data_IF_043747045006
#
_entry.id   IF_043747045006
#
_cell.length_a   1.000
_cell.length_b   1.000
_cell.length_c   1.000
_cell.angle_alpha   90.00
_cell.angle_beta   90.00
_cell.angle_gamma   90.00
#
_symmetry.space_group_name_H-M   'P 1'
#
loop_
_entity.id
_entity.type
_entity.pdbx_description
1 polymer ?
#
# COMPACT_ATOMS: atom_id res chain seq x y z
N UNK A 1 -37.28 40.91 35.15
CA UNK A 1 -37.46 39.63 34.67
C UNK A 1 -36.98 39.22 33.23
N UNK A 2 -35.51 38.90 33.71
CA UNK A 2 -34.60 38.38 32.70
C UNK A 2 -34.57 37.32 31.83
N UNK A 3 -34.98 36.96 31.10
CA UNK A 3 -34.99 35.86 30.10
C UNK A 3 -33.63 35.27 29.65
N UNK A 4 -33.36 34.32 30.94
CA UNK A 4 -32.13 34.08 30.15
C UNK A 4 -32.56 32.88 29.15
N UNK A 5 -31.63 33.23 27.68
CA UNK A 5 -32.00 32.33 26.57
C UNK A 5 -31.00 31.50 26.60
N UNK A 6 -31.48 29.79 26.82
CA UNK A 6 -30.43 28.45 26.68
C UNK A 6 -29.92 28.26 25.51
N UNK A 7 -28.70 28.70 24.81
CA UNK A 7 -28.41 28.14 23.03
C UNK A 7 -28.39 26.60 23.57
N UNK A 8 -29.09 25.94 22.36
CA UNK A 8 -29.33 24.46 22.41
C UNK A 8 -27.81 24.19 22.34
N UNK A 9 -27.38 23.16 23.12
CA UNK A 9 -26.81 22.22 22.97
C UNK A 9 -26.43 22.01 21.65
N UNK A 10 -25.32 21.74 20.45
CA UNK A 10 -25.39 21.39 19.34
C UNK A 10 -25.28 19.61 19.48
N UNK A 11 -25.96 18.76 18.78
CA UNK A 11 -25.99 17.79 19.27
C UNK A 11 -24.34 17.35 18.90
N UNK A 12 -23.73 16.52 19.96
CA UNK A 12 -22.80 15.73 19.18
C UNK A 12 -22.91 14.95 18.27
N UNK A 13 -22.38 15.17 16.31
CA UNK A 13 -22.32 14.05 15.65
C UNK A 13 -22.23 12.61 16.72
N UNK A 14 -23.05 11.50 15.90
CA UNK A 14 -22.49 9.92 16.63
C UNK A 14 -20.62 10.13 15.80
N UNK A 15 -19.85 9.45 16.79
CA UNK A 15 -18.49 8.62 16.16
C UNK A 15 -18.47 8.26 15.52
N UNK A 16 -18.18 8.49 14.18
CA UNK A 16 -18.05 6.98 13.13
C UNK A 16 -17.55 5.96 14.13
N UNK A 17 -18.28 4.88 12.89
CA UNK A 17 -17.80 3.58 13.24
C UNK A 17 -16.30 3.40 13.28
N UNK A 18 -15.63 2.22 14.04
CA UNK A 18 -13.83 2.60 13.79
C UNK A 18 -13.96 0.86 13.24
N UNK A 19 -13.46 0.48 11.98
CA UNK A 19 -13.23 -0.88 11.46
C UNK A 19 -11.60 -1.37 11.76
N UNK A 20 -11.34 -2.62 11.56
CA UNK A 20 -10.47 -2.77 11.65
C UNK A 20 -9.63 -2.35 10.27
N UNK A 21 -8.53 -1.62 10.44
CA UNK A 21 -7.61 -1.27 8.92
C UNK A 21 -6.17 -2.28 8.65
N UNK A 22 -6.04 -2.62 7.65
CA UNK A 22 -5.01 -3.43 7.37
C UNK A 22 -4.19 -2.45 6.39
N UNK A 23 -3.26 -1.91 6.26
CA UNK A 23 -2.76 -0.78 5.04
C UNK A 23 -1.61 -1.53 4.18
N UNK A 24 -1.61 -1.64 3.08
CA UNK A 24 -0.81 -2.35 2.30
C UNK A 24 0.38 -1.45 1.87
N UNK A 25 0.52 -0.26 2.62
CA UNK A 25 1.35 0.69 1.95
C UNK A 25 1.53 1.91 3.06
N UNK A 26 2.55 1.78 3.73
CA UNK A 26 3.21 2.68 4.63
C UNK A 26 4.56 3.30 4.65
N UNK A 27 5.15 4.37 4.23
CA UNK A 27 6.46 4.44 4.16
C UNK A 27 6.94 5.02 5.72
N UNK A 28 6.82 4.31 6.92
CA UNK A 28 7.58 4.88 7.64
C UNK A 28 9.01 4.11 7.52
N UNK A 29 9.09 3.11 6.96
CA UNK A 29 10.95 2.90 6.91
C UNK A 29 11.47 3.73 6.44
N UNK A 30 10.99 4.27 5.13
CA UNK A 30 11.51 5.51 4.39
C UNK A 30 12.05 7.06 5.10
N UNK A 31 10.59 7.47 5.86
CA UNK A 31 10.84 8.16 6.97
C UNK A 31 12.27 8.16 8.23
N UNK A 32 12.28 7.18 8.44
CA UNK A 32 12.95 6.73 9.84
C UNK A 32 14.19 6.67 8.86
N UNK A 33 14.56 5.81 8.04
CA UNK A 33 16.16 5.58 7.23
C UNK A 33 16.56 6.68 6.36
N UNK A 34 15.83 7.61 5.85
CA UNK A 34 16.16 8.54 5.11
C UNK A 34 15.52 10.17 5.43
N UNK A 35 14.69 9.70 5.79
CA UNK A 35 14.27 11.42 6.48
C UNK A 35 14.73 11.93 7.74
N UNK A 36 15.60 10.89 8.36
CA UNK A 36 15.59 11.07 10.03
C UNK A 36 14.36 11.56 10.67
N UNK A 37 13.36 11.14 10.47
CA UNK A 37 12.44 11.02 11.55
C UNK A 37 12.53 9.56 12.52
N UNK A 38 11.79 9.97 13.40
CA UNK A 38 11.88 8.70 14.29
C UNK A 38 10.66 7.89 14.06
N UNK A 39 10.80 6.49 13.87
CA UNK A 39 9.73 5.52 13.61
C UNK A 39 8.64 5.60 14.10
N UNK A 40 7.32 5.96 13.34
CA UNK A 40 6.09 6.03 14.81
C UNK A 40 6.15 7.56 15.34
N UNK A 41 6.54 8.68 14.90
CA UNK A 41 7.17 9.67 15.37
C UNK A 41 5.69 10.35 16.07
N UNK A 42 5.37 11.01 16.99
CA UNK A 42 4.16 11.72 17.25
C UNK A 42 3.48 12.47 16.13
N UNK A 43 4.20 13.12 15.42
CA UNK A 43 3.74 14.08 14.15
C UNK A 43 4.05 13.32 12.71
N UNK A 44 2.82 13.30 11.91
CA UNK A 44 2.86 12.82 10.64
C UNK A 44 1.89 12.20 10.10
N UNK A 45 1.35 11.45 9.18
CA UNK A 45 -0.17 10.99 8.66
C UNK A 45 0.24 9.34 9.21
N UNK A 46 1.42 8.95 10.08
CA UNK A 46 0.83 7.72 10.59
C UNK A 46 1.25 7.34 11.95
N UNK A 47 1.48 8.39 12.59
CA UNK A 47 1.83 8.40 13.82
C UNK A 47 0.92 7.03 15.06
N UNK A 48 2.25 6.59 16.29
CA UNK A 48 1.02 5.76 17.19
C UNK A 48 -0.22 6.56 17.49
N UNK A 49 0.01 7.63 17.53
CA UNK A 49 -1.73 8.02 18.08
C UNK A 49 -2.86 8.05 17.06
N UNK A 50 -1.93 8.58 16.03
CA UNK A 50 -3.20 8.13 14.61
C UNK A 50 -3.97 6.88 14.30
N UNK A 51 -2.70 5.95 14.33
CA UNK A 51 -3.10 4.72 14.10
C UNK A 51 -3.92 3.58 14.91
N UNK A 52 -3.63 4.21 16.03
CA UNK A 52 -4.64 4.16 17.21
C UNK A 52 -6.30 4.48 17.23
N UNK A 53 -6.54 5.83 17.01
CA UNK A 53 -7.51 6.31 16.59
C UNK A 53 -7.90 5.92 15.34
N UNK A 54 -7.17 5.50 14.42
CA UNK A 54 -8.13 5.48 13.10
C UNK A 54 -8.30 3.62 12.99
N UNK A 55 -7.83 3.01 13.99
CA UNK A 55 -8.11 1.55 14.18
C UNK A 55 -7.50 0.36 13.41
N UNK A 56 -5.74 0.50 13.09
CA UNK A 56 -4.75 0.27 12.38
C UNK A 56 -4.46 -1.01 13.17
N UNK A 57 -4.88 -2.38 12.49
CA UNK A 57 -4.46 -3.48 12.75
C UNK A 57 -3.44 -4.45 12.15
N UNK A 58 -3.03 -3.54 10.86
CA UNK A 58 -2.03 -4.34 10.23
C UNK A 58 -1.13 -3.35 9.49
N UNK A 59 -0.10 -3.38 9.02
CA UNK A 59 0.51 -2.41 7.97
C UNK A 59 1.84 -3.30 7.65
N UNK A 60 1.84 -2.97 6.17
CA UNK A 60 3.04 -3.01 4.99
C UNK A 60 4.04 -2.04 5.00
N UNK A 61 5.36 -2.47 5.53
CA UNK A 61 6.05 -1.23 5.20
C UNK A 61 7.28 -1.77 4.06
N UNK A 62 6.95 -0.91 3.39
CA UNK A 62 7.85 -1.26 2.15
C UNK A 62 9.75 -0.83 2.53
N UNK A 63 10.20 -1.63 1.91
CA UNK A 63 11.59 -0.46 2.04
C UNK A 63 12.41 -0.75 0.66
N UNK A 64 12.06 0.60 0.70
CA UNK A 64 12.43 1.81 -0.19
C UNK A 64 13.35 2.36 -0.27
N UNK A 65 14.59 2.32 -1.13
CA UNK A 65 16.00 2.78 -0.92
C UNK A 65 16.17 3.97 -2.10
N UNK A 66 16.26 4.77 -1.95
CA UNK A 66 16.26 6.53 -2.53
C UNK A 66 17.50 6.35 -4.01
N UNK A 67 17.06 6.90 -4.82
CA UNK A 67 18.34 6.19 -5.96
C UNK A 67 19.70 7.02 -5.40
N UNK A 68 19.46 7.95 -4.25
CA UNK A 68 20.63 8.79 -4.22
C UNK A 68 21.02 8.30 -3.03
N UNK A 69 20.40 7.25 -2.62
CA UNK A 69 21.04 6.87 -0.88
C UNK A 69 22.51 6.10 -1.00
N UNK A 70 23.07 5.78 -3.08
CA UNK A 70 24.27 5.36 -2.60
C UNK A 70 24.75 5.72 -4.15
N UNK A 71 26.26 6.33 -4.59
CA UNK A 71 26.77 6.58 -5.52
C UNK A 71 26.31 5.97 -7.24
N UNK A 72 26.09 4.35 -6.88
CA UNK A 72 26.16 4.05 -7.80
C UNK A 72 24.21 3.34 -8.34
N UNK A 73 23.95 3.42 -7.37
CA UNK A 73 22.57 3.61 -6.85
C UNK A 73 22.44 2.28 -5.78
N UNK A 74 21.19 1.93 -5.47
CA UNK A 74 20.15 1.04 -4.34
C UNK A 74 21.60 -0.31 -4.79
N UNK A 75 21.77 -0.80 -3.24
CA UNK A 75 22.39 -1.98 -3.22
C UNK A 75 21.93 -3.13 -2.14
N UNK A 76 22.28 -4.46 -2.27
CA UNK A 76 21.61 -5.72 -1.34
C UNK A 76 22.03 -4.80 0.09
N UNK A 77 23.26 -4.39 0.33
CA UNK A 77 23.56 -3.82 1.79
C UNK A 77 22.86 -2.72 2.06
N UNK A 78 22.04 -2.12 1.41
CA UNK A 78 21.34 -0.94 1.61
C UNK A 78 19.59 -1.45 2.34
N UNK A 79 19.48 -2.44 1.08
CA UNK A 79 18.26 -3.27 1.71
C UNK A 79 18.72 -3.87 3.23
N UNK A 80 19.60 -4.80 3.38
CA UNK A 80 19.81 -5.06 4.77
C UNK A 80 20.01 -4.11 6.21
N UNK A 81 20.47 -2.95 5.50
CA UNK A 81 20.46 -1.91 6.41
C UNK A 81 19.54 -1.16 7.11
N UNK A 82 18.53 -1.21 6.22
CA UNK A 82 16.99 -0.27 6.28
C UNK A 82 16.49 -1.76 7.21
N UNK A 83 16.58 -3.03 6.54
CA UNK A 83 15.63 -4.07 7.13
C UNK A 83 15.63 -4.48 8.45
N UNK A 84 17.51 -4.15 8.96
CA UNK A 84 17.93 -4.22 10.36
C UNK A 84 17.15 -2.68 11.40
N UNK A 85 17.39 -2.02 10.39
CA UNK A 85 17.08 -0.41 11.36
C UNK A 85 15.55 -0.92 11.98
N UNK A 86 14.90 -1.16 10.77
CA UNK A 86 13.03 -1.02 10.92
C UNK A 86 12.81 -2.08 11.90
N UNK A 87 13.64 -3.41 11.50
CA UNK A 87 13.39 -5.10 12.48
C UNK A 87 13.59 -4.14 14.18
N UNK A 88 14.84 -3.37 14.16
CA UNK A 88 15.06 -3.02 15.80
C UNK A 88 13.74 -2.27 15.87
N UNK A 89 13.43 -1.00 15.25
CA UNK A 89 12.66 -0.32 15.68
C UNK A 89 11.24 -1.15 16.43
N UNK A 90 11.07 -1.49 15.33
CA UNK A 90 9.53 -2.76 15.79
C UNK A 90 9.18 -3.27 17.13
N UNK A 91 10.49 -3.88 17.27
CA UNK A 91 11.14 -4.69 18.87
C UNK A 91 10.71 -3.42 20.12
N UNK A 92 10.97 -2.07 20.09
CA UNK A 92 11.06 -1.57 20.52
C UNK A 92 10.08 -0.11 20.66
N UNK A 93 9.01 -0.23 19.72
CA UNK A 93 8.07 1.03 18.76
C UNK A 93 6.62 0.39 19.37
N UNK A 94 6.12 0.29 20.89
CA UNK A 94 4.47 0.13 20.79
C UNK A 94 3.72 0.82 20.15
N UNK A 95 2.60 0.37 19.27
CA UNK A 95 1.68 -1.17 19.66
C UNK A 95 2.94 -2.00 18.33
N UNK A 96 3.62 -1.92 17.41
CA UNK A 96 3.66 -3.04 16.46
C UNK A 96 4.67 -4.62 17.26
N UNK A 97 4.14 -5.13 16.56
CA UNK A 97 4.36 -6.41 16.51
C UNK A 97 5.69 -6.79 15.12
N UNK A 98 6.43 -7.99 15.94
CA UNK A 98 7.30 -8.34 15.37
C UNK A 98 6.56 -8.86 13.98
N UNK A 99 7.38 -8.82 12.49
CA UNK A 99 6.70 -8.86 10.49
C UNK A 99 6.21 -10.98 11.41
N UNK A 100 5.05 -10.78 10.68
CA UNK A 100 4.40 -12.31 11.02
C UNK A 100 2.62 -11.79 10.76
N UNK A 101 2.14 -13.36 10.37
CA UNK A 101 0.75 -13.30 10.40
C UNK A 101 -0.12 -13.69 11.67
N UNK A 102 1.06 -14.06 12.77
CA UNK A 102 0.22 -14.60 14.26
C UNK A 102 -0.29 -13.16 14.98
N UNK A 103 -1.55 -13.31 15.18
CA UNK A 103 -2.21 -12.06 15.51
C UNK A 103 -1.52 -11.97 17.29
N UNK A 104 -1.41 -10.67 17.30
CA UNK A 104 -1.24 -10.20 18.34
C UNK A 104 -2.15 -9.05 19.40
N UNK A 105 -2.81 -9.71 20.67
CA UNK A 105 -3.88 -8.70 20.99
C UNK A 105 -3.13 -7.42 21.43
N UNK A 106 -4.01 -5.90 20.62
CA UNK A 106 -3.54 -4.83 20.73
C UNK A 106 -2.21 -4.54 20.41
N UNK A 107 -1.66 -5.30 20.11
CA UNK A 107 -0.62 -4.66 18.42
C UNK A 107 -0.76 -4.61 16.99
N UNK A 108 -0.02 -4.02 16.17
CA UNK A 108 -0.10 -3.90 14.64
C UNK A 108 0.36 -4.97 14.52
N UNK A 109 -0.26 -6.04 12.94
CA UNK A 109 0.49 -6.68 13.02
C UNK A 109 1.61 -5.93 11.24
N UNK A 110 2.68 -6.15 10.97
CA UNK A 110 3.32 -5.58 10.49
C UNK A 110 3.96 -6.99 9.27
N UNK A 111 4.18 -5.92 8.29
CA UNK A 111 4.54 -7.19 7.33
C UNK A 111 5.78 -6.40 6.29
N UNK A 112 6.93 -6.62 5.67
CA UNK A 112 7.70 -6.29 5.09
C UNK A 112 7.14 -6.49 3.73
N UNK A 113 7.68 -5.42 2.62
CA UNK A 113 7.32 -5.64 1.34
C UNK A 113 8.58 -4.94 0.69
N UNK A 114 9.42 -4.97 -0.21
CA UNK A 114 10.32 -4.38 -1.37
C UNK A 114 9.55 -3.41 -1.84
N UNK A 115 9.26 -1.81 -2.38
CA UNK A 115 9.70 -0.93 -3.18
C UNK A 115 10.51 -0.68 -4.06
N UNK A 116 11.26 -1.61 -5.74
CA UNK A 116 12.11 -1.52 -6.17
C UNK A 116 13.34 -2.25 -5.68
N UNK A 117 12.97 -3.66 -5.60
CA UNK A 117 13.42 -5.09 -6.23
C UNK A 117 15.16 -5.41 -6.90
N UNK A 118 15.28 -3.59 -7.10
CA UNK A 118 16.54 -4.29 -8.18
C UNK A 118 18.12 -4.64 -7.69
N UNK A 119 18.12 -4.00 -6.78
CA UNK A 119 18.99 -4.77 -5.75
C UNK A 119 19.30 -6.13 -5.77
N UNK A 120 18.24 -7.08 -5.83
CA UNK A 120 17.96 -8.50 -6.44
C UNK A 120 18.19 -9.14 -7.68
N UNK A 121 18.37 -8.06 -8.48
CA UNK A 121 18.90 -8.60 -10.24
C UNK A 121 19.50 -9.67 -10.25
N UNK A 122 20.62 -9.45 -9.78
CA UNK A 122 21.97 -10.60 -9.73
C UNK A 122 22.00 -11.81 -8.99
N UNK A 123 21.13 -11.68 -7.87
CA UNK A 123 20.85 -12.82 -7.00
C UNK A 123 19.02 -13.08 -6.26
N UNK A 124 18.81 -13.80 -7.14
CA UNK A 124 17.28 -13.75 -7.29
C UNK A 124 17.19 -15.06 -5.93
N UNK A 125 18.12 -15.35 -5.58
CA UNK A 125 17.96 -16.33 -4.81
C UNK A 125 18.12 -16.28 -3.35
N UNK A 126 18.50 -14.75 -3.08
CA UNK A 126 18.34 -14.25 -1.65
C UNK A 126 17.31 -13.60 -1.36
N UNK A 127 15.87 -14.14 -2.29
CA UNK A 127 14.47 -13.85 -1.93
C UNK A 127 14.00 -15.37 -0.96
N UNK A 128 14.92 -16.36 -0.81
CA UNK A 128 14.33 -17.06 0.03
C UNK A 128 14.61 -16.78 1.52
N UNK A 129 15.86 -16.11 1.79
CA UNK A 129 16.34 -15.56 2.95
C UNK A 129 15.33 -14.30 3.30
N UNK A 130 15.45 -13.49 2.59
CA UNK A 130 13.92 -12.63 2.58
C UNK A 130 12.59 -12.80 3.39
N UNK A 131 12.29 -14.25 2.75
CA UNK A 131 10.71 -14.65 2.70
C UNK A 131 10.78 -14.93 4.48
N UNK A 132 11.89 -15.75 4.62
CA UNK A 132 12.36 -16.48 5.92
C UNK A 132 12.27 -15.38 7.49
N UNK A 133 12.22 -13.94 6.53
CA UNK A 133 12.74 -12.55 7.47
C UNK A 133 10.96 -11.88 7.48
N UNK A 134 10.15 -12.24 7.21
CA UNK A 134 8.52 -11.95 6.84
C UNK A 134 8.27 -11.04 5.91
N UNK A 135 9.27 -10.62 4.88
CA UNK A 135 8.97 -10.49 3.43
C UNK A 135 7.68 -11.01 2.78
N UNK A 136 6.74 -10.52 2.56
CA UNK A 136 5.76 -10.73 2.03
C UNK A 136 5.41 -10.39 0.47
N UNK A 137 5.71 -9.42 0.22
CA UNK A 137 5.65 -8.90 -1.43
C UNK A 137 6.79 -8.25 -1.66
N UNK A 138 7.14 -8.57 -3.10
CA UNK A 138 8.31 -7.57 -3.99
C UNK A 138 7.79 -7.32 -5.23
N UNK A 139 7.58 -5.66 -5.25
CA UNK A 139 7.95 -4.42 -5.96
C UNK A 139 8.57 -4.26 -6.83
N UNK A 140 8.80 -4.45 -8.11
CA UNK A 140 9.63 -4.67 -8.64
C UNK A 140 10.15 -3.45 -8.91
N UNK A 141 9.87 -1.82 -9.41
CA UNK A 141 10.18 -0.97 -9.51
C UNK A 141 9.91 -0.01 -8.66
N UNK A 142 10.35 1.26 -9.15
CA UNK A 142 9.45 2.41 -7.67
C UNK A 142 9.63 3.88 -9.01
N UNK A 143 10.10 5.16 -9.10
CA UNK A 143 10.15 6.18 -9.99
C UNK A 143 10.45 5.66 -11.66
N UNK A 144 11.50 5.44 -11.79
CA UNK A 144 12.43 4.66 -12.45
C UNK A 144 12.50 3.52 -12.68
N UNK A 145 12.60 2.92 -14.36
CA UNK A 145 13.48 1.34 -14.70
C UNK A 145 14.54 1.46 -13.97
N UNK A 146 14.91 -0.10 -13.79
CA UNK A 146 15.91 -0.74 -13.63
C UNK A 146 16.10 -1.91 -14.02
N UNK A 147 17.00 -2.91 -13.21
CA UNK A 147 17.87 -4.12 -13.88
C UNK A 147 16.33 -5.23 -14.36
N UNK A 148 15.27 -5.02 -13.37
CA UNK A 148 14.40 -5.99 -13.54
C UNK A 148 12.91 -5.78 -14.57
N UNK A 149 12.70 -4.28 -14.55
CA UNK A 149 11.30 -4.05 -14.94
C UNK A 149 11.38 -2.35 -15.50
N UNK A 150 10.40 -1.83 -16.63
CA UNK A 150 10.08 -0.23 -16.56
C UNK A 150 9.44 -0.13 -15.94
N UNK A 151 9.40 1.33 -15.34
CA UNK A 151 8.34 1.76 -15.01
C UNK A 151 7.32 3.10 -15.59
N UNK A 152 6.06 2.62 -14.72
CA UNK A 152 5.35 3.76 -15.19
C UNK A 152 5.74 5.34 -14.60
N UNK A 153 6.82 5.63 -14.06
CA UNK A 153 7.10 7.04 -14.10
C UNK A 153 8.56 7.14 -14.81
N UNK A 154 8.90 6.63 -15.90
CA UNK A 154 10.16 6.52 -16.58
C UNK A 154 9.62 7.94 -17.73
N UNK A 155 10.40 8.89 -17.94
CA UNK A 155 10.00 9.96 -18.70
C UNK A 155 9.03 9.58 -20.12
N UNK A 156 10.18 8.74 -20.42
CA UNK A 156 9.95 7.98 -21.88
C UNK A 156 9.49 6.50 -21.81
N UNK A 157 8.12 6.22 -22.63
CA UNK A 157 7.54 4.77 -21.98
C UNK A 157 8.77 3.75 -22.70
N UNK A 158 9.27 2.91 -22.00
CA UNK A 158 10.36 1.42 -22.28
C UNK A 158 9.61 0.76 -23.64
N UNK A 159 10.66 -0.26 -24.34
CA UNK A 159 10.01 -0.85 -25.38
C UNK A 159 9.38 -2.00 -24.64
N UNK A 160 10.08 -2.28 -23.24
CA UNK A 160 10.09 -3.69 -22.53
C UNK A 160 9.05 -3.45 -21.72
N UNK A 161 8.67 -4.71 -21.18
CA UNK A 161 8.14 -4.72 -19.66
C UNK A 161 9.16 -5.24 -18.70
N UNK A 162 9.20 -6.41 -18.53
CA UNK A 162 10.31 -7.33 -17.83
C UNK A 162 11.37 -7.50 -18.54
N UNK A 163 12.57 -7.63 -17.66
CA UNK A 163 13.59 -7.91 -18.10
C UNK A 163 13.72 -9.32 -18.15
N UNK A 164 15.20 -9.75 -18.57
CA UNK A 164 14.81 -11.60 -17.91
C UNK A 164 15.05 -12.02 -16.56
N UNK A 165 16.26 -10.59 -16.26
CA UNK A 165 16.27 -10.97 -14.89
C UNK A 165 15.06 -10.89 -13.82
N UNK A 166 14.20 -10.03 -14.64
CA UNK A 166 12.83 -9.75 -13.70
C UNK A 166 11.79 -10.51 -13.92
N UNK A 167 11.95 -11.45 -15.02
CA UNK A 167 10.79 -12.58 -15.31
C UNK A 167 11.54 -14.03 -14.39
N UNK A 168 13.06 -13.82 -14.13
CA UNK A 168 13.98 -14.86 -12.99
C UNK A 168 13.01 -14.89 -11.79
N UNK A 169 12.94 -13.42 -11.30
CA UNK A 169 12.78 -12.63 -10.14
C UNK A 169 11.24 -12.95 -9.83
N UNK A 170 10.53 -12.41 -10.59
CA UNK A 170 9.20 -13.34 -10.61
C UNK A 170 9.11 -14.40 -10.43
N UNK A 171 9.37 -15.24 -11.00
CA UNK A 171 8.70 -16.97 -10.90
C UNK A 171 9.38 -17.08 -10.18
N UNK A 172 10.31 -16.87 -9.24
CA UNK A 172 11.10 -17.22 -8.14
C UNK A 172 10.54 -17.20 -6.83
N UNK A 173 9.42 -15.60 -7.21
CA UNK A 173 9.13 -14.63 -6.07
C UNK A 173 7.33 -15.56 -5.96
N UNK A 174 6.83 -16.12 -7.45
CA UNK A 174 6.16 -16.89 -6.99
C UNK A 174 6.17 -18.43 -6.70
N UNK A 175 7.27 -19.13 -6.92
CA UNK A 175 7.54 -20.47 -6.00
C UNK A 175 8.05 -20.44 -4.71
N UNK A 176 8.21 -19.04 -3.72
CA UNK A 176 7.92 -18.77 -2.77
C UNK A 176 7.17 -18.98 -1.88
N UNK A 177 5.46 -18.32 -3.13
CA UNK A 177 4.58 -18.22 -2.12
C UNK A 177 4.07 -16.20 -2.03
N UNK A 178 5.60 -15.65 -2.50
CA UNK A 178 5.63 -14.18 -2.43
C UNK A 178 4.67 -13.65 -3.44
N UNK A 179 3.79 -12.53 -2.71
CA UNK A 179 3.13 -11.70 -3.83
C UNK A 179 3.96 -10.58 -4.54
N UNK A 180 4.01 -10.20 -6.06
CA UNK A 180 4.25 -10.04 -6.45
C UNK A 180 3.33 -8.40 -6.98
N UNK A 181 4.24 -6.95 -6.68
CA UNK A 181 3.40 -5.74 -6.67
C UNK A 181 3.67 -5.61 -8.04
N UNK A 182 2.88 -4.82 -9.03
CA UNK A 182 2.67 -4.24 -9.61
C UNK A 182 2.42 -2.69 -9.83
N UNK A 183 2.49 -2.06 -8.60
CA UNK A 183 2.28 -0.51 -8.08
C UNK A 183 4.00 0.05 -8.76
N UNK A 184 4.02 0.78 -9.31
CA UNK A 184 4.98 1.45 -10.20
C UNK A 184 5.39 1.10 -11.31
N UNK A 185 4.85 -0.20 -11.65
CA UNK A 185 5.18 -1.00 -12.89
C UNK A 185 4.72 -0.35 -14.20
N UNK A 186 5.25 0.06 -15.40
CA UNK A 186 4.66 0.49 -17.08
C UNK A 186 3.39 -0.45 -17.02
N UNK A 187 2.46 -0.35 -18.11
CA UNK A 187 1.70 -0.99 -18.05
C UNK A 187 2.09 -2.38 -19.08
N UNK A 188 3.11 -2.33 -19.78
CA UNK A 188 3.87 -3.66 -20.26
C UNK A 188 4.09 -4.74 -19.40
N UNK A 189 4.96 -4.06 -18.34
CA UNK A 189 5.13 -4.70 -17.08
C UNK A 189 4.45 -4.99 -16.10
N UNK A 190 3.22 -4.71 -15.87
CA UNK A 190 2.06 -4.79 -15.43
C UNK A 190 1.56 -6.47 -16.08
N UNK A 191 1.35 -6.08 -17.47
CA UNK A 191 1.48 -7.31 -18.34
C UNK A 191 2.07 -8.59 -18.43
N UNK A 192 3.16 -8.53 -18.24
CA UNK A 192 4.16 -9.27 -18.86
C UNK A 192 4.10 -9.88 -16.99
N UNK A 193 4.01 -8.99 -15.65
CA UNK A 193 4.01 -9.96 -14.32
C UNK A 193 2.85 -10.67 -14.50
N UNK A 194 1.53 -10.31 -14.82
CA UNK A 194 0.29 -11.10 -14.81
C UNK A 194 0.22 -12.49 -16.18
N UNK A 195 0.92 -12.44 -17.05
CA UNK A 195 1.23 -13.54 -17.70
C UNK A 195 1.60 -14.21 -16.85
N UNK A 196 3.50 -14.36 -16.68
CA UNK A 196 3.40 -14.90 -15.58
C UNK A 196 2.84 -15.89 -14.57
N UNK A 197 2.01 -14.88 -13.81
CA UNK A 197 0.77 -15.66 -12.78
C UNK A 197 0.41 -16.58 -13.38
N UNK A 198 -0.46 -15.91 -14.23
CA UNK A 198 -1.60 -16.73 -15.12
C UNK A 198 -0.75 -18.76 -15.32
N UNK A 199 0.42 -18.33 -15.67
CA UNK A 199 1.02 -19.48 -15.96
C UNK A 199 1.48 -20.14 -14.57
N UNK A 200 1.93 -19.26 -13.69
CA UNK A 200 2.56 -20.14 -12.30
C UNK A 200 1.54 -20.37 -11.55
N UNK A 201 0.29 -20.02 -11.00
CA UNK A 201 -0.75 -19.51 -10.17
C UNK A 201 -0.19 -18.29 -8.91
N UNK A 202 0.79 -17.67 -9.39
CA UNK A 202 1.26 -16.52 -8.92
C UNK A 202 -0.21 -15.74 -8.38
N UNK A 203 0.20 -15.36 -7.29
CA UNK A 203 -0.87 -13.71 -6.68
C UNK A 203 -0.03 -12.81 -7.28
N UNK A 204 -0.83 -11.24 -7.53
CA UNK A 204 -0.51 -10.44 -8.07
C UNK A 204 -1.17 -9.31 -7.45
N UNK A 205 -0.47 -8.60 -6.76
CA UNK A 205 -1.24 -7.28 -5.95
C UNK A 205 -0.93 -5.71 -6.19
N UNK A 206 -1.65 -4.69 -5.98
CA UNK A 206 -0.98 -3.41 -6.30
C UNK A 206 -1.43 -2.78 -5.12
N UNK A 207 -0.18 -2.92 -4.13
CA UNK A 207 -0.57 -2.51 -2.76
C UNK A 207 -0.85 -0.99 -2.46
N UNK A 208 -0.87 -0.05 -2.94
CA UNK A 208 -1.11 1.37 -3.43
C UNK A 208 -1.28 1.99 -5.03
N UNK A 209 -2.60 1.49 -5.57
CA UNK A 209 -2.91 1.93 -7.38
C UNK A 209 -4.49 2.43 -7.04
N UNK A 210 -4.80 3.02 -8.33
CA UNK A 210 -6.15 3.55 -8.53
C UNK A 210 -6.78 2.87 -10.13
N UNK A 211 -8.00 3.55 -10.23
CA UNK A 211 -8.07 3.58 -11.34
C UNK A 211 -8.00 4.36 -12.05
N UNK A 212 -7.35 4.12 -13.46
CA UNK A 212 -6.97 5.00 -14.46
C UNK A 212 -8.68 5.33 -15.22
N UNK A 213 -9.26 4.94 -15.32
CA UNK A 213 -10.33 5.59 -15.73
C UNK A 213 -11.68 6.47 -15.13
N UNK A 214 -11.27 7.16 -13.99
CA UNK A 214 -11.50 8.29 -12.98
C UNK A 214 -10.45 8.96 -12.69
N UNK A 215 -9.10 8.54 -12.98
CA UNK A 215 -8.08 9.72 -12.91
C UNK A 215 -6.96 9.18 -13.96
N UNK A 216 -7.12 9.95 -14.93
CA UNK A 216 -5.91 9.28 -16.14
C UNK A 216 -4.45 9.55 -15.76
N UNK A 217 -4.27 9.09 -15.30
CA UNK A 217 -2.19 8.99 -14.80
C UNK A 217 -1.67 7.77 -14.59
N UNK A 218 -0.23 7.53 -15.88
CA UNK A 218 0.42 6.62 -15.63
C UNK A 218 0.59 5.60 -13.92
N UNK A 219 0.65 6.06 -13.05
CA UNK A 219 0.22 5.19 -11.68
C UNK A 219 -0.92 4.62 -11.81
N UNK A 220 -2.10 5.06 -12.36
CA UNK A 220 -3.32 4.13 -12.13
C UNK A 220 -2.99 2.72 -12.87
N UNK A 221 -4.07 1.66 -12.33
CA UNK A 221 -4.22 0.73 -13.26
C UNK A 221 -5.50 0.83 -14.25
N UNK A 222 -5.44 0.44 -15.48
CA UNK A 222 -6.92 0.32 -16.24
C UNK A 222 -7.50 -0.95 -16.10
N UNK A 223 -9.37 -1.16 -16.29
CA UNK A 223 -10.23 -1.37 -16.02
C UNK A 223 -9.57 -3.07 -16.53
N UNK A 224 -8.60 -3.89 -17.71
CA UNK A 224 -8.27 -4.75 -17.81
C UNK A 224 -7.24 -5.39 -16.29
N UNK A 225 -6.22 -4.42 -16.36
CA UNK A 225 -5.17 -4.76 -15.09
C UNK A 225 -5.62 -5.37 -13.94
N UNK A 226 -6.97 -4.12 -13.35
CA UNK A 226 -7.69 -4.31 -12.48
C UNK A 226 -8.06 -5.88 -12.03
N UNK A 227 -8.97 -6.12 -13.22
CA UNK A 227 -9.48 -7.99 -13.42
C UNK A 227 -8.43 -8.70 -13.55
N UNK A 228 -7.38 -8.45 -14.27
CA UNK A 228 -5.70 -9.36 -14.54
C UNK A 228 -5.67 -9.34 -12.82
N UNK A 229 -5.50 -8.35 -12.34
CA UNK A 229 -5.10 -8.80 -10.82
C UNK A 229 -6.14 -9.35 -9.75
N UNK A 230 -7.41 -9.58 -9.90
CA UNK A 230 -8.09 -9.99 -9.37
C UNK A 230 -8.56 -11.62 -9.81
N UNK A 231 -8.46 -11.91 -11.12
CA UNK A 231 -7.91 -12.81 -11.96
C UNK A 231 -7.14 -13.75 -11.14
N UNK A 232 -5.80 -13.24 -10.97
CA UNK A 232 -4.69 -14.17 -9.55
C UNK A 232 -5.12 -14.07 -8.37
N UNK A 233 -6.54 -13.68 -7.90
CA UNK A 233 -6.68 -13.90 -6.67
C UNK A 233 -6.53 -12.69 -5.62
N UNK A 234 -5.15 -12.24 -6.46
CA UNK A 234 -5.00 -10.96 -5.59
C UNK A 234 -5.60 -9.14 -5.04
N UNK A 235 -4.99 -8.22 -4.77
CA UNK A 235 -6.22 -7.45 -3.90
C UNK A 235 -5.64 -5.88 -4.64
N UNK A 236 -5.91 -4.63 -4.81
CA UNK A 236 -5.53 -3.39 -5.27
C UNK A 236 -5.88 -2.43 -4.19
N UNK A 237 -4.71 -2.21 -3.41
CA UNK A 237 -4.77 -0.95 -2.49
C UNK A 237 -5.04 0.25 -2.90
N UNK A 238 -6.22 1.05 -2.35
CA UNK A 238 -6.87 2.17 -3.00
C UNK A 238 -5.80 3.37 -1.92
N UNK A 239 -5.00 3.99 -3.06
CA UNK A 239 -4.03 5.11 -3.06
C UNK A 239 -4.67 6.39 -2.83
N UNK A 240 -4.09 7.29 -1.50
CA UNK A 240 -4.73 8.29 -1.34
C UNK A 240 -3.61 9.66 -1.89
N UNK A 241 -2.74 9.70 -2.95
CA UNK A 241 -2.37 10.63 -3.78
C UNK A 241 -3.22 11.35 -4.67
N UNK A 242 -3.17 12.78 -3.54
CA UNK A 242 -4.31 13.44 -4.58
C UNK A 242 -4.23 13.54 -6.35
N UNK A 243 -2.90 13.63 -6.72
CA UNK A 243 -2.90 13.66 -8.07
C UNK A 243 -3.30 12.67 -8.64
N UNK A 244 -3.35 11.45 -7.85
CA UNK A 244 -3.95 9.96 -8.38
C UNK A 244 -5.22 9.61 -8.21
N UNK A 245 -6.41 10.39 -7.38
CA UNK A 245 -7.89 10.80 -7.22
C UNK A 245 -7.77 11.30 -8.12
N UNK A 246 -7.62 12.46 -8.55
CA UNK A 246 -8.03 13.90 -9.28
C UNK A 246 -7.17 14.59 -10.04
N UNK A 247 -7.42 14.83 -11.38
CA UNK A 247 -6.33 15.62 -12.48
C UNK A 247 -7.01 16.79 -12.65
N UNK A 248 -6.38 18.01 -12.33
CA UNK A 248 -6.57 19.36 -12.50
C UNK A 248 -7.22 20.02 -11.46
N UNK A 249 -7.54 19.40 -10.46
CA UNK A 249 -8.44 19.84 -9.10
C UNK A 249 -7.32 19.66 -7.84
N UNK A 250 -7.67 19.87 -6.56
CA UNK A 250 -7.48 19.23 -5.25
C UNK A 250 -8.49 17.85 -5.34
N UNK A 251 -8.24 17.15 -4.98
CA UNK A 251 -8.84 15.63 -4.58
C UNK A 251 -9.50 15.56 -3.27
N UNK A 252 -10.59 14.96 -3.02
CA UNK A 252 -11.80 15.23 -1.62
C UNK A 252 -11.83 13.41 -1.05
N UNK A 253 -12.24 13.48 -0.23
CA UNK A 253 -12.78 12.53 0.27
C UNK A 253 -13.95 11.70 -0.76
N UNK A 254 -14.74 12.33 -1.00
CA UNK A 254 -15.29 11.62 -2.76
C UNK A 254 -15.02 11.19 -3.53
N UNK A 255 -13.84 11.41 -3.70
CA UNK A 255 -12.81 10.84 -4.98
C UNK A 255 -12.33 9.63 -4.68
N UNK A 256 -12.02 9.71 -3.50
CA UNK A 256 -11.31 7.90 -2.50
C UNK A 256 -12.58 7.06 -2.59
N UNK A 257 -13.98 7.50 -2.42
CA UNK A 257 -15.30 6.57 -2.43
C UNK A 257 -15.28 6.62 -3.65
N UNK A 258 -15.28 7.10 -4.49
CA UNK A 258 -15.86 7.01 -6.49
C UNK A 258 -14.75 5.96 -6.33
N UNK A 259 -13.26 6.09 -6.25
CA UNK A 259 -11.91 4.77 -6.60
C UNK A 259 -12.61 3.75 -6.01
N UNK A 260 -13.18 3.18 -4.65
CA UNK A 260 -13.59 2.18 -3.62
C UNK A 260 -14.63 1.83 -4.92
N UNK A 261 -15.48 2.45 -5.37
CA UNK A 261 -16.62 2.00 -5.85
C UNK A 261 -16.52 1.15 -6.92
N UNK A 262 -15.41 2.11 -7.99
CA UNK A 262 -15.35 1.55 -9.13
C UNK A 262 -14.20 0.45 -9.29
N UNK A 263 -13.43 0.11 -8.37
CA UNK A 263 -12.81 -0.89 -8.12
C UNK A 263 -13.38 -2.02 -7.42
N UNK A 264 -14.27 -1.71 -7.08
CA UNK A 264 -15.65 -2.92 -6.15
C UNK A 264 -15.99 -3.52 -7.53
N UNK A 265 -16.88 -2.28 -8.81
CA UNK A 265 -17.68 -2.86 -10.09
C UNK A 265 -16.63 -3.49 -10.71
N UNK A 266 -15.45 -3.40 -10.92
CA UNK A 266 -14.35 -3.62 -11.75
C UNK A 266 -13.94 -5.32 -11.48
N UNK A 267 -13.07 -5.36 -10.46
CA UNK A 267 -12.56 -6.14 -9.58
C UNK A 267 -13.26 -7.02 -8.54
N UNK A 268 -14.50 -6.65 -8.29
CA UNK A 268 -15.35 -7.55 -6.98
C UNK A 268 -14.34 -7.16 -5.66
N UNK A 269 -15.65 -7.24 -5.30
CA UNK A 269 -15.72 -6.46 -3.13
C UNK A 269 -14.34 -7.35 -2.82
N UNK A 270 -14.08 -8.46 -2.82
CA UNK A 270 -12.91 -9.41 -2.52
C UNK A 270 -11.50 -8.96 -3.20
N UNK A 271 -11.80 -7.98 -3.86
CA UNK A 271 -10.48 -7.38 -4.67
C UNK A 271 -9.92 -6.22 -3.90
N UNK A 272 -10.27 -5.63 -3.44
CA UNK A 272 -10.29 -3.93 -2.83
C UNK A 272 -9.60 -4.29 -1.24
N UNK A 273 -9.05 -3.23 -1.26
CA UNK A 273 -8.00 -3.23 -0.12
C UNK A 273 -7.68 -1.40 0.13
N UNK A 274 -7.24 -0.99 1.62
CA UNK A 274 -6.69 0.19 1.39
C UNK A 274 -4.95 -0.25 1.75
N UNK A 275 -4.47 0.97 0.81
CA UNK A 275 -3.07 0.89 0.60
C UNK A 275 -2.85 2.76 0.25
N UNK A 276 -2.86 3.41 1.53
CA UNK A 276 -2.91 4.90 1.95
C UNK A 276 -1.66 5.38 1.23
N UNK A 277 -0.47 5.28 1.03
CA UNK A 277 0.42 5.51 1.12
C UNK A 277 1.08 6.95 1.83
N UNK A 278 1.04 6.77 3.36
CA UNK A 278 1.04 7.62 3.83
C UNK A 278 2.63 7.29 3.78
N UNK A 279 3.01 8.70 4.82
CA UNK A 279 4.07 8.61 4.87
C UNK A 279 5.35 8.87 3.10
N UNK A 280 5.04 8.43 2.08
CA UNK A 280 5.26 8.88 1.01
C UNK A 280 5.44 9.78 0.41
N UNK A 281 5.71 10.97 1.26
CA UNK A 281 5.70 12.37 0.91
C UNK A 281 4.62 12.42 0.02
N UNK A 282 3.42 11.75 0.05
CA UNK A 282 1.88 12.39 -0.71
C UNK A 282 1.02 13.93 -0.21
N UNK A 283 0.46 13.77 -0.78
CA UNK A 283 -0.87 14.53 -0.43
C UNK A 283 -2.03 14.25 -0.45
N UNK A 284 -2.74 13.97 0.65
CA UNK A 284 -4.11 12.94 0.57
C UNK A 284 -5.22 13.86 0.68
N UNK A 285 -6.07 14.03 0.08
CA UNK A 285 -7.64 14.83 0.75
C UNK A 285 -7.51 14.93 2.46
N UNK A 286 -7.93 16.35 2.49
CA UNK A 286 -7.30 16.95 3.83
C UNK A 286 -8.32 15.93 4.70
N UNK A 287 -9.53 15.55 4.41
CA UNK A 287 -10.10 14.54 5.01
C UNK A 287 -9.62 13.55 5.33
N UNK A 288 -8.66 12.92 4.78
CA UNK A 288 -8.28 11.69 5.36
C UNK A 288 -6.99 12.31 5.21
N UNK A 289 -6.22 13.70 5.95
CA UNK A 289 -4.75 14.00 6.15
C UNK A 289 -3.69 12.78 6.76
N UNK A 290 -4.42 12.22 7.44
CA UNK A 290 -3.65 11.23 8.30
C UNK A 290 -4.36 9.90 8.70
N UNK A 291 -3.56 8.68 9.35
CA UNK A 291 -4.53 7.56 9.74
C UNK A 291 -5.30 7.58 10.80
N UNK A 292 -6.19 8.59 12.07
CA UNK A 292 -6.94 8.77 12.34
C UNK A 292 -8.30 9.07 11.99
N UNK A 293 -7.88 9.51 10.22
CA UNK A 293 -9.23 9.39 9.51
C UNK A 293 -10.00 9.01 9.04
N UNK A 294 -9.42 7.40 8.60
CA UNK A 294 -9.91 6.16 8.38
C UNK A 294 -11.50 6.25 8.80
N UNK A 295 -11.97 6.41 10.24
CA UNK A 295 -13.70 6.37 10.67
C UNK A 295 -14.11 7.24 9.74
N UNK A 296 -13.67 8.27 9.11
CA UNK A 296 -14.54 9.30 7.70
C UNK A 296 -14.79 8.37 6.74
N UNK A 297 -13.63 7.50 6.39
CA UNK A 297 -13.95 6.87 5.22
C UNK A 297 -15.07 5.99 5.38
N UNK A 298 -14.97 5.56 6.29
CA UNK A 298 -15.69 4.13 7.03
C UNK A 298 -17.03 4.97 6.72
N UNK A 299 -17.08 6.18 7.09
CA UNK A 299 -18.46 6.56 7.34
C UNK A 299 -19.26 7.43 6.08
N UNK A 300 -17.87 7.72 5.09
CA UNK A 300 -18.54 7.79 3.68
C UNK A 300 -18.71 6.98 3.07
N UNK A 301 -18.04 5.39 3.17
CA UNK A 301 -18.64 4.35 2.53
C UNK A 301 -19.90 4.08 2.96
N UNK A 302 -20.93 3.83 4.03
CA UNK A 302 -21.67 3.81 4.53
C UNK A 302 -22.70 4.77 4.33
N UNK A 303 -22.39 5.92 4.18
CA UNK A 303 -23.17 7.10 3.37
C UNK A 303 -23.58 6.69 1.57
N UNK A 304 -22.69 5.90 1.05
CA UNK A 304 -22.53 5.39 -0.14
C UNK A 304 -22.97 4.07 -0.79
N UNK A 305 -23.93 3.41 0.76
CA UNK A 305 -24.44 2.46 0.67
C UNK A 305 -23.44 1.28 0.95
N UNK A 306 -22.54 1.18 1.05
CA UNK A 306 -21.80 -0.19 1.33
C UNK A 306 -22.10 -0.69 2.90
N UNK A 307 -22.20 -1.95 2.97
CA UNK A 307 -22.51 -2.67 4.05
C UNK A 307 -21.50 -2.49 4.86
N UNK A 308 -22.09 -2.77 6.29
CA UNK A 308 -20.40 -2.84 7.30
C UNK A 308 -19.96 -3.61 7.24
N UNK A 309 -20.20 -5.28 6.77
CA UNK A 309 -19.40 -6.12 6.61
C UNK A 309 -18.60 -5.98 5.21
N UNK A 310 -19.04 -5.24 4.53
CA UNK A 310 -17.95 -4.76 2.98
C UNK A 310 -16.84 -4.10 3.18
N UNK A 311 -17.53 -3.32 4.36
CA UNK A 311 -16.56 -2.44 4.68
C UNK A 311 -15.41 -3.03 5.09
N UNK A 312 -15.62 -3.78 6.01
CA UNK A 312 -14.61 -4.59 7.07
C UNK A 312 -13.94 -5.45 6.28
N UNK A 313 -14.26 -5.83 5.27
CA UNK A 313 -13.56 -7.01 3.82
C UNK A 313 -12.52 -5.98 3.11
N UNK A 314 -12.75 -4.62 2.59
CA UNK A 314 -12.24 -3.61 2.21
C UNK A 314 -11.11 -3.43 3.04
N UNK A 315 -11.46 -3.12 4.50
CA UNK A 315 -10.57 -2.35 5.20
C UNK A 315 -9.13 -3.61 6.47
N UNK A 316 -9.48 -4.43 6.01
CA UNK A 316 -8.55 -5.85 7.00
C UNK A 316 -8.88 -7.10 5.72
N UNK A 317 -10.12 -7.47 5.78
CA UNK A 317 -10.62 -9.00 5.38
C UNK A 317 -9.38 -9.17 4.36
N UNK A 318 -9.59 -8.73 3.36
CA UNK A 318 -8.96 -8.76 1.53
C UNK A 318 -7.98 -8.61 1.73
N UNK A 319 -6.92 -7.77 2.44
CA UNK A 319 -5.49 -7.86 2.99
C UNK A 319 -4.83 -8.83 3.37
N UNK A 320 -5.87 -9.33 4.76
CA UNK A 320 -5.54 -10.29 5.51
C UNK A 320 -4.75 -11.88 4.69
N UNK A 321 -6.05 -12.11 3.71
CA UNK A 321 -6.24 -13.27 3.21
C UNK A 321 -5.74 -13.36 2.06
N UNK A 322 -4.58 -12.24 1.70
CA UNK A 322 -3.17 -12.61 0.83
C UNK A 322 -1.72 -12.27 1.28
N UNK A 323 -2.30 -11.58 2.62
CA UNK A 323 -0.55 -11.57 3.29
C UNK A 323 -0.10 -12.77 3.94
N UNK A 324 -1.73 -13.44 4.65
CA UNK A 324 -1.90 -14.81 5.41
C UNK A 324 -2.62 -15.29 4.83
N UNK A 325 -1.94 -16.52 3.71
CA UNK A 325 -2.78 -17.60 3.08
C UNK A 325 -3.11 -18.90 3.87
#
# INVERSE_FOLDING_TARGET
MLVVGGSPLAAREPTPPTFPVVDLHVDLSYQFNFKGKAFAASSGQFSTQALQRGGVAGVVLPLFIPRDASPDGPRLEDLERSYTRVSQALLHTPPFAPAGCRPSPGRVRTFFAFEGAGPLANDPNALALWASRGLRIVGLVHTYANALASSSGDAEPQAYGLTERGRALVRHAFELGLLVDVSHASDRAVSDVLGLATELHGVVVATHSNARALADHPRNLTDEQLRGIAATGGVIGVNFHGPFLARGRRATLKDVVAQVEHLTQVAGVEHVAIGSDFEGDIRPPSELADASRYPRLSAALLSAGFDASVIRQIFADNALRVLCP
#
